data_IF_134049870991
#
_entry.id   IF_134049870991
#
_cell.length_a   1.000
_cell.length_b   1.000
_cell.length_c   1.000
_cell.angle_alpha   90.00
_cell.angle_beta   90.00
_cell.angle_gamma   90.00
#
_symmetry.space_group_name_H-M   'P 1'
#
loop_
_entity.id
_entity.type
_entity.pdbx_description
1 polymer ?
#
# COMPACT_ATOMS: atom_id res chain seq x y z
N UNK A 1 46.12 21.88 42.84
CA UNK A 1 45.79 20.27 42.49
C UNK A 1 44.51 20.41 41.43
N UNK A 2 44.92 20.51 40.00
CA UNK A 2 44.18 20.19 39.38
C UNK A 2 43.78 19.06 38.55
N UNK A 3 42.83 18.24 38.94
CA UNK A 3 42.51 16.59 38.79
C UNK A 3 42.26 16.71 37.48
N UNK A 4 42.45 15.68 36.76
CA UNK A 4 42.95 15.69 35.42
C UNK A 4 41.99 14.75 34.93
N UNK A 5 40.63 14.93 35.10
CA UNK A 5 39.15 13.97 35.11
C UNK A 5 39.28 13.40 33.93
N UNK A 6 39.13 14.98 32.56
CA UNK A 6 39.18 14.49 31.18
C UNK A 6 40.13 13.59 30.91
N UNK A 7 41.30 13.26 31.69
CA UNK A 7 41.67 12.01 30.67
C UNK A 7 41.49 10.33 31.26
N UNK A 8 41.19 10.49 32.64
CA UNK A 8 40.82 9.44 32.81
C UNK A 8 39.11 9.42 32.27
N UNK A 9 38.63 10.40 32.37
CA UNK A 9 37.22 9.95 31.46
C UNK A 9 37.60 9.02 29.96
N UNK A 10 38.47 9.58 29.47
CA UNK A 10 38.88 8.91 27.62
C UNK A 10 39.36 7.80 28.06
N UNK A 11 40.19 7.88 28.91
CA UNK A 11 41.23 6.20 29.10
C UNK A 11 40.31 5.13 29.29
N UNK A 12 39.00 5.33 30.29
CA UNK A 12 37.73 4.49 30.69
C UNK A 12 36.50 4.43 29.47
N UNK A 13 36.76 5.52 28.60
CA UNK A 13 35.67 5.08 26.73
C UNK A 13 36.41 4.59 26.17
N UNK A 14 37.71 4.27 25.85
CA UNK A 14 38.61 3.76 24.98
C UNK A 14 38.97 2.12 25.53
N UNK A 15 38.85 2.15 27.02
CA UNK A 15 38.78 0.51 27.83
C UNK A 15 37.08 -0.13 28.09
N UNK A 16 36.37 0.84 27.68
CA UNK A 16 34.82 0.09 27.57
C UNK A 16 34.80 -0.06 25.87
N UNK A 17 35.39 0.86 24.62
CA UNK A 17 34.94 0.31 23.48
C UNK A 17 35.76 -0.97 23.20
N UNK A 18 37.08 -1.26 23.84
CA UNK A 18 37.89 -2.37 23.15
C UNK A 18 36.94 -3.42 24.02
N UNK A 19 36.15 -3.53 25.16
CA UNK A 19 35.45 -4.62 25.86
C UNK A 19 33.93 -4.46 25.76
N UNK A 20 33.65 -3.48 24.71
CA UNK A 20 32.32 -4.09 24.30
C UNK A 20 31.97 -4.98 23.23
N UNK A 21 33.16 -5.22 22.53
CA UNK A 21 33.20 -6.25 21.41
C UNK A 21 32.72 -8.06 21.59
N UNK A 22 34.26 -7.54 22.62
CA UNK A 22 33.55 -9.00 23.17
C UNK A 22 32.79 -9.34 24.05
N UNK A 23 31.94 -8.61 24.24
CA UNK A 23 31.17 -8.36 25.59
C UNK A 23 29.64 -8.49 24.78
N UNK A 24 29.27 -8.08 23.81
CA UNK A 24 28.61 -8.34 22.78
C UNK A 24 28.28 -9.22 22.28
N UNK A 25 29.70 -10.01 21.25
CA UNK A 25 29.26 -11.49 21.12
C UNK A 25 29.25 -12.82 22.84
N UNK A 26 29.47 -12.49 23.10
CA UNK A 26 29.15 -13.15 24.68
C UNK A 26 27.77 -12.72 24.60
N UNK A 27 26.93 -11.73 24.73
CA UNK A 27 25.18 -11.43 25.02
C UNK A 27 24.85 -12.02 23.46
N UNK A 28 25.29 -11.64 22.22
CA UNK A 28 24.46 -12.53 21.50
C UNK A 28 24.41 -13.81 21.13
N UNK A 29 25.50 -14.55 21.99
CA UNK A 29 25.33 -15.94 21.50
C UNK A 29 24.51 -16.71 22.85
N UNK A 30 24.77 -16.01 24.20
CA UNK A 30 24.04 -16.38 25.42
C UNK A 30 22.05 -16.30 25.00
N UNK A 31 22.22 -14.91 24.28
CA UNK A 31 20.58 -15.02 23.69
C UNK A 31 19.86 -16.04 22.62
N UNK A 32 20.74 -15.93 21.78
CA UNK A 32 20.49 -16.94 21.03
C UNK A 32 20.84 -18.32 20.62
N UNK A 33 21.30 -18.40 22.41
CA UNK A 33 21.78 -19.77 22.04
C UNK A 33 20.73 -21.38 21.90
N UNK A 34 19.42 -20.89 22.14
CA UNK A 34 18.52 -21.72 21.55
C UNK A 34 18.10 -21.81 20.08
N UNK A 35 18.06 -20.79 19.75
CA UNK A 35 17.96 -20.91 18.01
C UNK A 35 19.03 -21.14 17.36
N UNK A 36 20.52 -20.98 17.81
CA UNK A 36 21.88 -21.64 17.09
C UNK A 36 21.62 -22.76 17.02
N UNK A 37 21.71 -23.57 18.14
CA UNK A 37 21.21 -24.74 18.22
C UNK A 37 20.48 -25.38 17.50
N UNK A 38 19.46 -25.07 17.16
CA UNK A 38 18.19 -25.79 16.69
C UNK A 38 18.43 -25.58 15.42
N UNK A 39 19.78 -24.09 14.82
CA UNK A 39 19.99 -24.24 13.26
C UNK A 39 21.39 -24.82 13.33
N UNK A 40 22.33 -25.26 14.17
CA UNK A 40 23.09 -25.90 14.30
C UNK A 40 23.76 -27.35 13.78
N UNK A 41 21.92 -27.60 14.40
CA UNK A 41 21.66 -29.24 13.58
C UNK A 41 20.95 -29.91 12.31
N UNK A 42 20.77 -28.34 11.43
CA UNK A 42 21.08 -28.57 9.65
C UNK A 42 22.21 -28.19 9.10
N UNK A 43 22.98 -28.06 10.01
CA UNK A 43 24.61 -27.67 9.29
C UNK A 43 25.59 -29.53 9.40
N UNK A 44 25.08 -30.01 8.00
CA UNK A 44 25.96 -31.42 7.68
C UNK A 44 27.22 -31.29 7.44
N UNK A 45 28.17 -30.29 6.74
CA UNK A 45 29.42 -29.70 6.60
C UNK A 45 29.67 -29.08 6.88
N UNK A 46 31.22 -28.43 7.23
CA UNK A 46 31.85 -27.18 7.40
C UNK A 46 33.50 -27.56 6.62
N UNK A 47 33.73 -26.83 5.30
CA UNK A 47 34.84 -26.78 4.32
C UNK A 47 35.44 -25.78 4.77
N UNK A 48 36.73 -25.66 4.01
CA UNK A 48 37.44 -24.15 4.03
C UNK A 48 36.66 -23.16 3.01
N UNK A 49 36.00 -23.83 2.76
CA UNK A 49 35.03 -22.52 1.56
C UNK A 49 33.43 -22.49 1.72
N UNK A 50 32.99 -22.54 3.57
CA UNK A 50 31.92 -22.03 3.96
C UNK A 50 31.08 -23.12 4.20
N UNK A 51 30.01 -22.77 4.81
CA UNK A 51 29.07 -23.86 5.41
C UNK A 51 27.84 -23.73 4.58
N UNK A 52 27.59 -25.35 4.22
CA UNK A 52 26.40 -26.01 3.21
C UNK A 52 25.17 -26.46 3.88
N UNK A 53 24.15 -25.34 3.92
CA UNK A 53 22.77 -26.01 4.72
C UNK A 53 22.18 -26.51 4.15
N UNK A 54 21.64 -27.97 4.33
CA UNK A 54 20.91 -28.31 3.62
C UNK A 54 19.31 -27.76 3.50
N UNK A 55 19.15 -27.61 2.47
CA UNK A 55 17.44 -26.96 2.65
C UNK A 55 16.81 -28.25 3.06
N UNK A 56 16.05 -28.07 4.20
CA UNK A 56 14.47 -28.92 4.77
C UNK A 56 14.32 -29.85 3.65
N UNK A 57 14.47 -31.07 4.02
CA UNK A 57 13.49 -31.89 2.70
C UNK A 57 12.44 -32.24 2.78
N UNK A 58 11.30 -31.14 2.66
CA UNK A 58 9.87 -31.71 2.54
C UNK A 58 9.77 -32.60 2.10
N UNK A 59 9.00 -33.57 2.35
CA UNK A 59 8.47 -34.64 1.68
C UNK A 59 7.39 -34.28 1.04
N UNK A 60 7.30 -33.71 -0.31
CA UNK A 60 6.41 -33.21 -1.16
C UNK A 60 5.31 -34.71 -1.46
N UNK A 61 4.78 -35.31 0.12
CA UNK A 61 3.48 -35.65 -0.80
C UNK A 61 2.49 -34.98 -1.02
N UNK A 62 2.54 -34.06 -2.30
CA UNK A 62 1.14 -33.87 -2.13
C UNK A 62 0.36 -34.06 -1.92
N UNK A 63 -0.52 -33.40 -0.89
CA UNK A 63 -2.01 -33.54 -0.86
C UNK A 63 -2.37 -32.81 -2.05
N UNK A 64 -3.27 -33.87 -2.78
CA UNK A 64 -4.20 -33.34 -4.26
C UNK A 64 -4.91 -32.07 -3.66
N UNK A 65 -4.82 -30.81 -4.26
CA UNK A 65 -5.29 -29.40 -3.94
C UNK A 65 -6.49 -29.84 -3.27
N UNK A 66 -6.88 -29.79 -1.35
CA UNK A 66 -8.13 -29.64 -1.19
C UNK A 66 -9.10 -28.81 -1.86
N UNK A 67 -9.80 -29.44 -2.57
CA UNK A 67 -10.86 -27.90 -3.34
C UNK A 67 -11.06 -27.27 -2.18
N UNK A 68 -11.54 -26.08 -3.18
CA UNK A 68 -11.82 -25.09 -1.78
C UNK A 68 -13.43 -25.52 -1.58
N UNK A 69 -13.29 -25.95 0.17
CA UNK A 69 -14.43 -26.94 0.20
C UNK A 69 -15.76 -25.88 0.10
N UNK A 70 -16.66 -25.85 0.13
CA UNK A 70 -18.45 -25.45 -0.11
C UNK A 70 -18.40 -25.18 1.50
N UNK A 71 -18.43 -24.72 2.18
CA UNK A 71 -18.59 -24.40 3.23
C UNK A 71 -19.39 -23.18 2.81
N UNK A 72 -20.64 -23.33 3.29
CA UNK A 72 -22.12 -22.57 3.59
C UNK A 72 -21.15 -20.88 3.65
N UNK A 73 -20.97 -19.82 3.25
CA UNK A 73 -21.00 -18.47 3.76
C UNK A 73 -21.40 -17.88 4.95
N UNK A 74 -20.99 -17.45 6.11
CA UNK A 74 -21.60 -17.52 7.49
C UNK A 74 -23.01 -16.15 6.90
N UNK A 75 -23.00 -15.39 5.79
CA UNK A 75 -23.72 -14.17 5.64
C UNK A 75 -24.84 -14.99 4.62
N UNK A 76 -25.97 -14.47 5.30
CA UNK A 76 -27.07 -14.96 4.50
C UNK A 76 -27.14 -14.21 3.13
N UNK A 77 -27.26 -12.82 3.72
CA UNK A 77 -27.06 -11.76 2.09
C UNK A 77 -25.76 -12.08 1.30
N UNK A 78 -25.17 -12.95 1.55
CA UNK A 78 -24.15 -13.72 0.25
C UNK A 78 -24.07 -14.91 -0.19
N UNK A 79 -25.24 -15.64 0.64
CA UNK A 79 -25.63 -16.61 0.29
C UNK A 79 -26.81 -16.40 -0.66
N UNK A 80 -27.49 -15.64 -0.64
CA UNK A 80 -28.87 -14.99 -1.71
C UNK A 80 -27.83 -14.26 -2.86
N UNK A 81 -26.83 -13.87 -2.62
CA UNK A 81 -26.56 -13.22 -3.74
C UNK A 81 -25.48 -14.51 -4.62
N UNK A 82 -24.87 -15.46 -4.27
CA UNK A 82 -24.43 -16.83 -4.80
C UNK A 82 -25.68 -17.44 -5.89
N UNK A 83 -26.67 -17.57 -4.81
CA UNK A 83 -27.51 -18.03 -5.87
C UNK A 83 -28.45 -17.54 -6.86
N UNK A 84 -28.12 -16.11 -6.96
CA UNK A 84 -29.02 -15.00 -8.18
C UNK A 84 -27.18 -14.73 -8.93
N UNK A 85 -26.54 -14.59 -8.58
CA UNK A 85 -24.97 -15.19 -9.66
C UNK A 85 -25.22 -16.79 -10.69
N UNK A 86 -25.38 -17.76 -9.98
CA UNK A 86 -25.88 -18.73 -10.18
C UNK A 86 -26.75 -19.01 -11.19
N UNK A 87 -27.91 -18.08 -11.00
CA UNK A 87 -29.52 -18.05 -11.94
C UNK A 87 -28.27 -17.79 -13.28
N UNK A 88 -27.95 -16.45 -13.14
CA UNK A 88 -27.26 -15.62 -14.17
C UNK A 88 -25.95 -16.53 -15.06
N UNK A 89 -25.64 -17.25 -14.33
CA UNK A 89 -24.53 -18.58 -15.39
C UNK A 89 -24.88 -19.41 -15.67
N UNK A 90 -26.47 -19.73 -15.39
CA UNK A 90 -27.43 -20.74 -16.35
C UNK A 90 -27.25 -20.68 -17.74
N UNK A 91 -27.66 -19.41 -18.45
CA UNK A 91 -27.46 -19.67 -19.34
C UNK A 91 -26.30 -18.50 -20.22
N UNK A 92 -25.21 -18.83 -19.55
CA UNK A 92 -23.69 -18.75 -20.17
C UNK A 92 -23.22 -20.01 -20.86
N UNK A 93 -22.72 -20.55 -21.41
CA UNK A 93 -21.93 -21.40 -22.04
C UNK A 93 -20.56 -21.80 -21.00
N UNK A 94 -20.47 -22.65 -20.64
CA UNK A 94 -19.06 -23.31 -19.65
C UNK A 94 -17.91 -22.31 -19.77
N UNK A 95 -17.29 -22.85 -21.10
CA UNK A 95 -16.16 -22.13 -21.45
C UNK A 95 -16.14 -20.62 -21.19
N UNK A 96 -17.30 -19.75 -21.10
CA UNK A 96 -17.75 -18.28 -21.09
C UNK A 96 -17.60 -17.86 -19.57
N UNK A 97 -18.25 -18.83 -18.80
CA UNK A 97 -17.93 -18.53 -17.44
C UNK A 97 -16.99 -17.68 -16.77
N UNK A 98 -16.09 -18.13 -16.85
CA UNK A 98 -14.88 -17.99 -15.92
C UNK A 98 -14.39 -16.63 -16.50
N UNK A 99 -14.46 -16.25 -17.78
CA UNK A 99 -13.99 -15.02 -18.26
C UNK A 99 -14.58 -13.44 -18.01
N UNK A 100 -16.08 -14.13 -17.79
CA UNK A 100 -17.23 -13.29 -17.66
C UNK A 100 -17.00 -13.35 -16.26
N UNK A 101 -17.04 -14.24 -15.71
CA UNK A 101 -16.82 -13.77 -13.80
C UNK A 101 -15.53 -12.98 -13.26
N UNK A 102 -14.09 -13.37 -14.30
CA UNK A 102 -12.88 -12.80 -13.39
C UNK A 102 -13.78 -11.09 -14.03
N UNK A 103 -13.73 -10.41 -15.23
CA UNK A 103 -14.54 -9.41 -15.94
C UNK A 103 -15.38 -8.37 -14.37
N UNK A 104 -16.35 -9.34 -14.49
CA UNK A 104 -17.47 -8.98 -13.16
C UNK A 104 -17.06 -8.61 -12.03
N UNK A 105 -15.94 -9.28 -11.58
CA UNK A 105 -15.43 -9.36 -10.19
C UNK A 105 -14.31 -7.98 -10.38
N UNK A 106 -13.50 -8.06 -11.31
CA UNK A 106 -12.83 -6.77 -11.28
C UNK A 106 -13.49 -5.85 -11.29
N UNK A 107 -14.57 -5.54 -12.60
CA UNK A 107 -15.62 -4.73 -12.24
C UNK A 107 -16.02 -4.02 -10.87
N UNK A 108 -16.60 -5.19 -10.40
CA UNK A 108 -17.33 -4.55 -8.76
C UNK A 108 -16.20 -4.15 -7.92
N UNK A 109 -15.20 -4.77 -7.85
CA UNK A 109 -13.71 -4.47 -7.13
C UNK A 109 -13.23 -2.75 -7.58
N UNK A 110 -13.22 -2.85 -8.79
CA UNK A 110 -13.07 -1.37 -9.25
C UNK A 110 -13.78 -0.85 -8.58
N UNK A 111 -15.25 -0.17 -8.90
CA UNK A 111 -16.11 0.38 -8.60
C UNK A 111 -16.48 0.84 -6.63
N UNK A 112 -15.87 -0.66 -5.77
CA UNK A 112 -16.21 -0.53 -4.40
C UNK A 112 -15.18 0.29 -3.92
N UNK A 113 -14.08 -0.04 -4.86
CA UNK A 113 -12.56 0.81 -4.45
C UNK A 113 -12.73 2.35 -4.61
N UNK A 114 -13.69 2.37 -5.88
CA UNK A 114 -14.00 4.24 -6.13
C UNK A 114 -14.80 4.93 -5.56
N UNK A 115 -15.97 4.07 -5.08
CA UNK A 115 -16.93 4.32 -3.64
C UNK A 115 -16.33 4.78 -1.80
N UNK A 116 -15.20 4.19 -2.33
CA UNK A 116 -14.37 4.57 -0.95
C UNK A 116 -13.65 5.79 -1.40
N UNK A 117 -12.70 6.02 -2.51
CA UNK A 117 -12.34 7.40 -3.07
C UNK A 117 -13.08 8.67 -2.95
N UNK A 118 -14.15 7.85 -3.74
CA UNK A 118 -15.67 9.13 -3.67
C UNK A 118 -15.87 9.42 -2.29
N UNK A 119 -15.73 8.89 -1.25
CA UNK A 119 -15.97 8.57 0.23
C UNK A 119 -15.50 10.07 1.05
N UNK A 120 -14.14 9.36 0.26
CA UNK A 120 -13.40 10.23 0.89
C UNK A 120 -12.61 11.85 0.40
N UNK A 121 -12.79 12.13 -1.31
CA UNK A 121 -11.83 12.56 -1.96
C UNK A 121 -13.31 14.13 -1.10
N UNK A 122 -12.48 14.96 -1.63
CA UNK A 122 -12.96 16.75 -2.03
C UNK A 122 -13.47 17.05 -3.02
N UNK A 123 -14.75 17.89 -2.67
CA UNK A 123 -15.43 18.13 -4.05
C UNK A 123 -14.04 19.36 -4.88
N UNK A 124 -13.30 20.02 -3.80
CA UNK A 124 -12.19 21.34 -4.52
C UNK A 124 -11.61 20.02 -5.35
N UNK A 125 -11.31 19.20 -5.12
CA UNK A 125 -9.84 18.04 -5.35
C UNK A 125 -10.88 17.32 -7.20
N UNK A 126 -12.20 16.69 -6.98
CA UNK A 126 -12.78 16.63 -8.10
C UNK A 126 -12.83 17.88 -9.04
N UNK A 127 -13.14 19.10 -8.70
CA UNK A 127 -13.11 19.99 -9.42
C UNK A 127 -11.91 20.03 -10.43
N UNK A 128 -10.41 20.36 -9.37
CA UNK A 128 -9.30 20.03 -9.48
C UNK A 128 -8.65 18.93 -11.00
N UNK A 129 -9.09 17.58 -10.87
CA UNK A 129 -9.16 16.57 -11.94
C UNK A 129 -9.47 16.97 -12.75
N UNK A 130 -11.22 17.34 -12.50
CA UNK A 130 -11.75 17.71 -14.01
C UNK A 130 -10.97 18.48 -15.01
N UNK A 131 -10.50 19.94 -13.82
CA UNK A 131 -9.71 21.05 -14.81
C UNK A 131 -8.39 20.41 -15.64
N UNK A 132 -8.08 18.97 -14.59
CA UNK A 132 -6.94 18.91 -15.22
C UNK A 132 -7.24 17.64 -16.97
N UNK A 133 -7.83 17.14 -16.55
CA UNK A 133 -8.42 16.44 -17.74
C UNK A 133 -8.61 17.19 -19.27
N UNK A 134 -9.30 18.49 -19.06
CA UNK A 134 -9.50 19.41 -19.55
C UNK A 134 -8.10 19.93 -20.33
N UNK A 135 -7.20 20.35 -18.83
CA UNK A 135 -6.25 20.67 -19.62
C UNK A 135 -4.47 19.60 -20.27
N UNK A 136 -5.20 18.05 -20.06
CA UNK A 136 -4.44 17.33 -20.51
C UNK A 136 -3.47 17.14 -19.31
N UNK A 137 -2.67 18.18 -19.05
CA UNK A 137 -1.01 18.67 -18.24
C UNK A 137 -1.32 20.01 -17.91
N UNK A 138 -0.73 20.13 -16.43
CA UNK A 138 -0.63 21.99 -16.12
C UNK A 138 0.79 21.39 -15.06
N UNK A 139 1.05 22.70 -14.91
CA UNK A 139 2.41 22.92 -14.65
C UNK A 139 2.14 22.72 -12.83
N UNK A 140 3.55 22.11 -12.02
CA UNK A 140 3.28 22.46 -10.60
C UNK A 140 2.78 23.88 -10.41
N UNK A 141 3.24 25.04 -10.58
CA UNK A 141 2.96 26.24 -9.94
C UNK A 141 1.48 26.45 -10.51
N UNK A 142 1.08 26.45 -11.91
CA UNK A 142 -0.29 26.34 -12.17
C UNK A 142 -0.96 25.81 -11.05
N UNK A 143 -0.89 24.61 -10.82
CA UNK A 143 -1.45 23.80 -9.87
C UNK A 143 -1.74 24.48 -8.48
N UNK A 144 -0.88 24.25 -7.71
CA UNK A 144 -0.22 25.29 -6.34
C UNK A 144 -1.21 26.93 -6.56
N UNK A 145 -1.37 27.69 -7.78
CA UNK A 145 -1.53 29.03 -8.23
C UNK A 145 -3.39 28.76 -8.03
N UNK A 146 -3.96 27.80 -8.97
CA UNK A 146 -5.25 27.24 -8.77
C UNK A 146 -5.91 27.18 -7.08
N UNK A 147 -5.11 26.30 -6.51
CA UNK A 147 -5.02 26.11 -5.04
C UNK A 147 -5.26 27.13 -4.58
N UNK A 148 -4.08 27.90 -4.36
CA UNK A 148 -4.33 29.11 -3.81
C UNK A 148 -5.36 30.37 -3.92
N UNK A 149 -5.33 30.05 -4.92
CA UNK A 149 -6.74 31.85 -5.79
C UNK A 149 -7.70 31.30 -5.84
N UNK A 150 -8.02 30.25 -6.10
CA UNK A 150 -9.20 29.81 -6.28
C UNK A 150 -9.78 28.77 -5.35
N UNK A 151 -9.41 27.86 -4.69
CA UNK A 151 -9.90 26.82 -3.47
C UNK A 151 -10.37 27.25 -2.23
N UNK A 152 -8.91 27.36 -1.96
CA UNK A 152 -8.47 27.78 -0.50
C UNK A 152 -9.33 29.06 -0.46
N UNK A 153 -9.18 29.85 -0.86
CA UNK A 153 -9.97 31.44 -0.39
C UNK A 153 -12.05 31.11 -0.20
N UNK A 154 -12.24 30.05 -0.75
CA UNK A 154 -13.72 29.33 -1.25
C UNK A 154 -14.16 28.89 0.22
N UNK A 155 -12.97 28.06 0.96
CA UNK A 155 -12.95 27.22 2.22
C UNK A 155 -12.33 27.69 3.29
N UNK A 156 -12.25 29.34 3.28
CA UNK A 156 -10.97 29.36 4.21
C UNK A 156 -10.97 28.93 5.90
N UNK A 157 -12.40 28.67 6.10
CA UNK A 157 -12.53 28.23 7.56
C UNK A 157 -11.87 26.24 7.79
N UNK A 158 -12.08 25.74 6.59
CA UNK A 158 -11.29 24.43 6.69
C UNK A 158 -9.86 24.53 6.10
N UNK A 159 -9.50 25.32 5.37
CA UNK A 159 -8.34 25.22 4.78
C UNK A 159 -7.42 26.36 4.86
N UNK A 160 -7.79 27.07 5.81
CA UNK A 160 -6.31 28.29 6.41
C UNK A 160 -5.32 27.68 6.62
N UNK A 161 -4.93 26.43 7.45
CA UNK A 161 -3.81 25.75 7.36
C UNK A 161 -3.47 24.49 6.52
N UNK A 162 -4.26 24.00 5.74
CA UNK A 162 -3.94 23.21 4.39
C UNK A 162 -3.13 24.03 3.59
N UNK A 163 -1.63 23.29 3.36
CA UNK A 163 -1.31 23.64 2.48
C UNK A 163 -1.28 22.81 1.05
N UNK A 164 -0.98 23.24 -0.16
CA UNK A 164 -1.06 22.60 -1.19
C UNK A 164 -1.01 21.21 -1.50
N UNK A 165 0.60 21.23 -0.85
CA UNK A 165 0.94 19.69 -0.90
C UNK A 165 0.38 18.78 0.03
N UNK A 166 -0.35 19.22 1.71
CA UNK A 166 -1.44 18.05 2.09
C UNK A 166 -2.61 18.05 1.15
N UNK A 167 -3.08 19.16 0.46
CA UNK A 167 -4.11 19.37 -0.29
C UNK A 167 -4.23 18.13 -1.16
N UNK A 168 -2.94 18.44 -2.08
CA UNK A 168 -2.46 16.81 -3.35
C UNK A 168 -2.44 15.74 -2.79
N UNK A 169 -1.81 15.81 -2.04
CA UNK A 169 -1.07 14.40 -0.81
C UNK A 169 -2.37 13.10 -1.34
N UNK A 170 -3.30 13.29 -1.29
CA UNK A 170 -4.30 12.55 -1.12
C UNK A 170 -4.42 12.15 -2.54
N UNK A 171 -4.81 12.84 -3.73
CA UNK A 171 -4.87 12.80 -5.23
C UNK A 171 -3.85 11.92 -5.71
N UNK A 172 -2.33 12.03 -5.07
CA UNK A 172 -1.10 11.06 -5.29
C UNK A 172 -1.02 9.63 -4.68
N UNK A 173 -1.45 9.58 -3.49
CA UNK A 173 -1.80 8.49 -2.61
C UNK A 173 -3.02 7.81 -3.31
N UNK A 174 -3.57 8.16 -3.92
CA UNK A 174 -4.36 7.12 -4.54
C UNK A 174 -4.40 7.60 -5.68
N UNK A 175 -2.98 7.98 -6.43
CA UNK A 175 -2.72 7.24 -7.76
C UNK A 175 -4.06 8.24 -9.01
N UNK A 176 -4.43 9.14 -8.17
CA UNK A 176 -5.45 9.95 -9.34
C UNK A 176 -4.88 10.32 -10.45
N UNK A 177 -3.50 11.21 -10.00
CA UNK A 177 -2.68 12.10 -10.63
C UNK A 177 -1.39 11.45 -9.96
N UNK A 178 -0.12 11.76 -11.21
CA UNK A 178 1.03 11.89 -11.06
C UNK A 178 1.89 13.00 -11.75
N UNK A 179 3.29 12.77 -11.54
CA UNK A 179 4.22 14.07 -12.16
C UNK A 179 5.05 13.21 -13.52
N UNK A 180 4.79 14.00 -14.54
CA UNK A 180 5.72 14.24 -15.75
C UNK A 180 6.99 15.10 -15.57
N UNK A 181 7.98 14.66 -15.62
CA UNK A 181 9.29 15.08 -15.73
C UNK A 181 9.91 15.94 -14.20
N UNK A 182 8.86 15.87 -13.18
CA UNK A 182 8.85 16.24 -11.95
C UNK A 182 8.39 18.26 -11.81
N UNK A 183 7.59 18.54 -13.32
CA UNK A 183 7.16 19.87 -12.92
C UNK A 183 6.06 20.07 -13.35
N UNK A 184 5.05 18.36 -14.35
CA UNK A 184 3.85 19.13 -14.88
C UNK A 184 3.29 17.65 -14.34
N UNK A 185 1.90 17.77 -14.27
CA UNK A 185 1.36 16.87 -13.71
C UNK A 185 -0.13 16.65 -14.64
N UNK A 186 -0.79 15.58 -14.55
CA UNK A 186 -1.59 14.87 -15.42
C UNK A 186 -2.03 13.37 -14.79
N UNK A 187 -3.27 13.28 -15.42
CA UNK A 187 -4.47 12.02 -14.77
C UNK A 187 -3.11 10.95 -15.10
N UNK A 188 -3.24 10.16 -14.35
CA UNK A 188 -3.41 8.35 -14.34
C UNK A 188 -4.43 7.87 -15.08
N UNK A 189 -4.69 6.82 -15.67
CA UNK A 189 -5.63 6.40 -15.94
C UNK A 189 -6.66 5.88 -15.37
N UNK A 190 -6.33 5.55 -13.76
CA UNK A 190 -7.11 5.42 -12.42
C UNK A 190 -7.61 6.58 -12.30
N UNK A 191 -7.62 7.79 -12.71
CA UNK A 191 -7.95 9.21 -12.32
C UNK A 191 -9.21 9.43 -13.61
N UNK A 192 -8.84 9.14 -14.50
CA UNK A 192 -9.72 9.31 -15.93
C UNK A 192 -10.88 8.39 -15.77
N UNK A 193 -10.97 6.77 -15.32
CA UNK A 193 -11.74 5.89 -14.84
C UNK A 193 -12.22 6.30 -14.09
N UNK A 194 -11.65 6.62 -12.38
CA UNK A 194 -12.34 7.74 -11.22
C UNK A 194 -13.13 8.72 -11.83
N UNK A 195 -12.91 9.81 -12.80
CA UNK A 195 -13.70 10.68 -13.07
C UNK A 195 -14.95 10.16 -13.88
N UNK A 196 -15.28 9.60 -14.80
CA UNK A 196 -15.83 8.92 -15.71
C UNK A 196 -17.18 7.80 -14.52
N UNK A 197 -16.51 7.28 -13.51
CA UNK A 197 -17.48 6.56 -12.83
C UNK A 197 -17.67 7.92 -11.78
N UNK A 198 -17.45 8.58 -11.19
CA UNK A 198 -18.26 9.90 -10.90
C UNK A 198 -19.29 10.84 -12.04
N UNK A 199 -19.22 10.65 -13.18
CA UNK A 199 -19.93 11.29 -13.92
C UNK A 199 -20.93 10.07 -14.28
N UNK A 200 -20.80 8.94 -14.36
CA UNK A 200 -22.02 8.01 -14.73
C UNK A 200 -22.98 7.16 -13.15
N UNK A 201 -22.01 7.64 -12.17
CA UNK A 201 -22.68 6.82 -10.73
C UNK A 201 -23.07 8.38 -9.93
N UNK A 202 -22.53 9.13 -10.23
CA UNK A 202 -22.52 10.39 -9.01
C UNK A 202 -23.80 11.60 -9.71
N UNK A 203 -24.14 11.43 -10.72
CA UNK A 203 -24.94 12.74 -11.17
C UNK A 203 -25.66 13.35 -10.03
N UNK A 204 -26.10 14.27 -10.40
CA UNK A 204 -26.47 15.36 -9.09
C UNK A 204 -26.21 14.97 -7.98
N UNK A 205 -25.21 14.47 -7.19
CA UNK A 205 -24.33 14.24 -6.10
C UNK A 205 -23.31 16.11 -5.70
N UNK A 206 -24.02 16.20 -5.19
CA UNK A 206 -22.79 17.55 -4.86
C UNK A 206 -22.14 17.24 -3.40
N UNK A 207 -20.84 17.39 -3.99
CA UNK A 207 -19.75 16.83 -2.87
C UNK A 207 -19.64 18.23 -1.95
N UNK A 208 -19.84 18.03 -0.64
CA UNK A 208 -19.06 19.19 -0.17
C UNK A 208 -17.41 19.57 -0.44
N UNK A 209 -16.97 20.41 0.54
CA UNK A 209 -16.00 20.41 1.09
C UNK A 209 -14.80 18.98 0.71
#
# INVERSE_FOLDING_TARGET
MNVNWLEWAKVTFDLIKGVAWPFALLLITWIFRKELRDRIKDIVSLGPGGAVLQAPSQSSQAKPPTGLTTAAHPLATVQALIAKIDGQLADIPEDERISKLVAALAEAQIERDFENVFGLIFGSQITALRRLKEAGSVSLEEAKNFYESEIRPQFQEAFSQLSYEQWSEFLFNYQLIFSVESNRLTLTDRGRDFLAFVDLRKQGVSKGL
#
